data_IF_927264289702
#
_entry.id   IF_927264289702
#
_cell.length_a   1.000
_cell.length_b   1.000
_cell.length_c   1.000
_cell.angle_alpha   90.00
_cell.angle_beta   90.00
_cell.angle_gamma   90.00
#
_symmetry.space_group_name_H-M   'P 1'
#
loop_
_entity.id
_entity.type
_entity.pdbx_description
1 polymer ?
#
# COMPACT_ATOMS: atom_id res chain seq x y z
N UNK A 1 28.01 42.99 -28.48
CA UNK A 1 27.15 42.57 -29.04
C UNK A 1 26.44 40.63 -28.76
N UNK A 2 25.54 41.29 -29.04
CA UNK A 2 24.33 40.34 -28.09
C UNK A 2 24.38 38.39 -28.93
N UNK A 3 24.53 37.86 -28.22
CA UNK A 3 23.95 36.33 -28.74
C UNK A 3 22.91 35.62 -27.85
N UNK A 4 21.57 35.65 -28.56
CA UNK A 4 20.30 34.77 -28.30
C UNK A 4 21.04 33.65 -27.43
N UNK A 5 19.77 33.43 -26.92
CA UNK A 5 19.70 32.38 -26.63
C UNK A 5 18.33 32.08 -27.00
N UNK A 6 17.99 31.18 -27.69
CA UNK A 6 16.62 30.43 -27.95
C UNK A 6 16.14 29.46 -27.33
N UNK A 7 14.87 29.78 -26.50
CA UNK A 7 14.32 28.90 -25.94
C UNK A 7 13.85 27.65 -26.75
N UNK A 8 14.13 26.49 -25.94
CA UNK A 8 13.73 25.48 -25.85
C UNK A 8 12.56 24.65 -25.30
N UNK A 9 10.95 25.28 -25.96
CA UNK A 9 10.04 25.27 -25.06
C UNK A 9 9.67 23.58 -25.00
N UNK A 10 10.16 23.04 -24.48
CA UNK A 10 9.77 21.06 -24.06
C UNK A 10 7.92 21.36 -23.98
N UNK A 11 7.18 20.63 -24.65
CA UNK A 11 6.05 20.67 -24.79
C UNK A 11 5.74 19.51 -23.82
N UNK A 12 4.93 19.30 -22.49
CA UNK A 12 4.76 18.49 -21.81
C UNK A 12 2.92 18.45 -21.99
N UNK A 13 2.89 17.91 -22.55
CA UNK A 13 1.21 17.49 -23.09
C UNK A 13 1.21 15.91 -23.18
N UNK A 14 0.98 15.34 -22.26
CA UNK A 14 0.47 14.12 -22.04
C UNK A 14 0.15 12.71 -21.38
N UNK A 15 0.02 13.45 -20.16
CA UNK A 15 -0.21 12.78 -18.76
C UNK A 15 -0.94 13.75 -17.92
N UNK A 16 -2.37 14.05 -18.91
CA UNK A 16 -3.40 14.82 -17.85
C UNK A 16 -3.95 13.92 -16.64
N UNK A 17 -4.22 14.16 -15.58
CA UNK A 17 -5.07 13.86 -14.51
C UNK A 17 -7.07 13.87 -15.35
N UNK A 18 -6.51 14.66 -15.89
CA UNK A 18 -8.25 15.24 -16.44
C UNK A 18 -8.49 14.17 -17.41
N UNK A 19 -8.06 13.22 -17.75
CA UNK A 19 -8.50 11.77 -18.68
C UNK A 19 -8.96 10.36 -18.11
N UNK A 20 -8.27 11.27 -16.56
CA UNK A 20 -9.04 10.11 -15.26
C UNK A 20 -10.09 10.44 -14.87
N UNK A 21 -10.40 11.35 -15.02
CA UNK A 21 -12.22 12.48 -14.02
C UNK A 21 -12.85 12.31 -15.55
N UNK A 22 -12.64 12.37 -16.78
CA UNK A 22 -14.01 12.38 -17.77
C UNK A 22 -14.51 11.08 -17.71
N UNK A 23 -13.99 10.09 -17.33
CA UNK A 23 -14.00 8.40 -17.16
C UNK A 23 -15.53 8.01 -16.18
N UNK A 24 -15.02 8.98 -15.05
CA UNK A 24 -16.19 8.71 -14.24
C UNK A 24 -17.37 9.35 -14.11
N UNK A 25 -18.07 10.03 -15.31
CA UNK A 25 -19.52 10.91 -15.38
C UNK A 25 -20.58 9.65 -16.06
N UNK A 26 -20.19 8.65 -16.89
CA UNK A 26 -20.96 7.70 -17.15
C UNK A 26 -21.29 6.66 -16.17
N UNK A 27 -21.73 6.79 -15.21
CA UNK A 27 -21.93 5.47 -13.88
C UNK A 27 -23.66 5.48 -13.20
N UNK A 28 -24.51 5.79 -14.66
CA UNK A 28 -25.96 6.26 -13.84
C UNK A 28 -27.05 4.28 -14.39
N UNK A 29 -26.40 3.33 -13.70
CA UNK A 29 -27.35 2.22 -13.82
C UNK A 29 -26.93 1.14 -12.89
N UNK A 30 -27.63 1.53 -11.41
CA UNK A 30 -27.74 0.87 -10.37
C UNK A 30 -27.77 -1.00 -10.35
N UNK A 31 -28.95 -0.84 -11.46
CA UNK A 31 -29.10 -2.56 -12.05
C UNK A 31 -28.16 -3.17 -12.85
N UNK A 32 -26.94 -3.15 -13.24
CA UNK A 32 -25.95 -3.50 -13.60
C UNK A 32 -25.29 -4.08 -12.54
N UNK A 33 -25.18 -3.60 -11.41
CA UNK A 33 -24.63 -3.97 -10.17
C UNK A 33 -24.99 -4.93 -9.40
N UNK A 34 -26.76 -4.94 -9.05
CA UNK A 34 -26.85 -6.38 -8.78
C UNK A 34 -26.88 -7.57 -9.26
N UNK A 35 -27.23 -7.64 -10.44
CA UNK A 35 -26.78 -8.73 -11.41
C UNK A 35 -25.27 -9.14 -11.16
N UNK A 36 -24.31 -7.94 -11.11
CA UNK A 36 -22.72 -8.89 -11.02
C UNK A 36 -22.78 -9.18 -9.66
N UNK A 37 -23.16 -8.64 -8.17
CA UNK A 37 -23.39 -9.23 -7.16
C UNK A 37 -23.83 -10.95 -7.26
N UNK A 38 -25.35 -10.92 -8.10
CA UNK A 38 -25.78 -12.17 -7.90
C UNK A 38 -25.05 -13.06 -8.69
N UNK A 39 -23.91 -13.18 -9.59
CA UNK A 39 -22.72 -14.16 -10.32
C UNK A 39 -21.75 -14.35 -9.25
N UNK A 40 -21.73 -13.37 -8.65
CA UNK A 40 -20.34 -13.75 -7.35
C UNK A 40 -20.88 -15.03 -6.41
N UNK A 41 -22.33 -14.73 -5.63
CA UNK A 41 -22.92 -15.82 -4.95
C UNK A 41 -22.72 -17.20 -5.49
N UNK A 42 -22.56 -17.87 -6.22
CA UNK A 42 -23.18 -19.27 -7.23
C UNK A 42 -22.83 -19.80 -7.42
N UNK A 43 -21.00 -19.87 -6.75
CA UNK A 43 -19.89 -21.30 -6.90
C UNK A 43 -19.38 -20.83 -5.69
N UNK A 44 -20.57 -21.63 -4.49
CA UNK A 44 -19.85 -22.78 -3.67
C UNK A 44 -20.64 -23.28 -3.05
N UNK A 45 -20.65 -24.87 -2.85
CA UNK A 45 -21.65 -25.56 -2.85
C UNK A 45 -21.20 -27.44 -3.31
N UNK A 46 -20.61 -27.64 -2.70
CA UNK A 46 -20.63 -28.90 -2.00
C UNK A 46 -19.48 -29.95 -2.01
N UNK A 47 -18.27 -30.41 -1.11
CA UNK A 47 -17.68 -31.67 -0.86
C UNK A 47 -17.75 -31.87 0.17
N UNK A 48 -18.04 -32.86 0.58
CA UNK A 48 -18.24 -33.30 2.04
C UNK A 48 -17.07 -34.74 2.27
N UNK A 49 -16.48 -34.84 2.92
CA UNK A 49 -15.22 -36.31 2.70
C UNK A 49 -14.28 -36.11 3.90
N UNK A 50 -14.78 -37.48 5.12
CA UNK A 50 -13.89 -38.07 6.43
C UNK A 50 -12.62 -37.57 6.57
N UNK A 51 -12.38 -37.49 8.41
CA UNK A 51 -11.51 -37.41 9.32
C UNK A 51 -10.83 -38.18 9.12
N UNK A 52 -9.19 -38.65 8.24
CA UNK A 52 -8.08 -39.40 9.04
C UNK A 52 -7.32 -39.14 8.11
N UNK A 53 -6.56 -38.10 7.92
CA UNK A 53 -5.34 -38.04 7.27
C UNK A 53 -4.32 -37.02 8.27
N UNK A 54 -2.99 -37.47 8.56
CA UNK A 54 -1.74 -36.83 8.74
C UNK A 54 -1.42 -35.15 8.80
N UNK A 55 -1.10 -34.66 9.95
CA UNK A 55 -0.95 -33.60 10.41
C UNK A 55 0.51 -33.20 9.23
N UNK A 56 0.94 -33.04 7.97
CA UNK A 56 1.62 -32.23 7.23
C UNK A 56 1.50 -31.21 7.58
N UNK A 57 2.37 -30.17 7.73
CA UNK A 57 1.98 -29.22 8.10
C UNK A 57 1.53 -28.32 6.43
N UNK A 58 0.39 -28.18 5.92
CA UNK A 58 -0.09 -27.74 4.87
C UNK A 58 0.97 -26.35 4.77
N UNK A 59 2.10 -26.13 3.89
CA UNK A 59 2.29 -24.75 3.33
C UNK A 59 1.47 -23.82 3.16
N UNK A 60 1.41 -22.71 3.76
CA UNK A 60 0.15 -21.46 3.67
C UNK A 60 0.57 -21.05 2.05
N UNK A 61 -0.31 -20.48 1.18
CA UNK A 61 -0.30 -19.47 0.27
C UNK A 61 0.85 -18.39 0.07
N UNK A 62 1.03 -17.91 1.54
CA UNK A 62 2.14 -16.95 2.12
C UNK A 62 3.57 -18.02 2.34
N UNK A 63 3.73 -18.97 2.48
CA UNK A 63 4.78 -19.34 3.00
C UNK A 63 5.39 -19.62 1.46
N UNK A 64 4.53 -20.14 0.67
CA UNK A 64 4.46 -20.24 -1.15
C UNK A 64 5.03 -19.11 -1.88
N UNK A 65 4.74 -17.99 -1.40
CA UNK A 65 4.70 -16.55 -1.93
C UNK A 65 6.18 -16.55 -1.53
N UNK A 66 6.68 -16.53 -0.04
CA UNK A 66 7.70 -15.96 0.61
C UNK A 66 8.95 -16.86 0.06
N UNK A 67 8.95 -18.01 -0.48
CA UNK A 67 10.12 -19.36 -0.75
C UNK A 67 10.15 -19.80 -2.09
N UNK A 68 8.93 -18.77 -2.53
CA UNK A 68 9.11 -19.02 -4.18
C UNK A 68 9.15 -17.93 -5.34
N UNK A 69 8.69 -16.46 -4.70
CA UNK A 69 9.02 -15.31 -5.20
C UNK A 69 9.69 -14.40 -4.50
N UNK A 70 9.51 -14.21 -2.99
CA UNK A 70 9.91 -13.11 -2.68
C UNK A 70 11.38 -13.31 -2.60
N UNK A 71 11.36 -14.44 -1.81
CA UNK A 71 13.05 -15.01 -1.35
C UNK A 71 14.18 -14.79 -2.38
N UNK A 72 13.56 -15.35 -3.91
CA UNK A 72 14.25 -15.13 -5.02
C UNK A 72 14.60 -14.46 -5.50
N UNK A 73 13.76 -13.20 -5.50
CA UNK A 73 13.54 -11.94 -5.87
C UNK A 73 14.77 -10.44 -5.41
N UNK A 74 14.53 -11.10 -3.73
CA UNK A 74 15.35 -10.07 -3.19
C UNK A 74 17.06 -10.74 -3.31
N UNK A 75 17.40 -12.06 -3.03
CA UNK A 75 18.71 -12.55 -3.20
C UNK A 75 19.28 -12.41 -4.05
N UNK A 76 18.55 -12.03 -5.63
CA UNK A 76 19.18 -11.94 -6.49
C UNK A 76 19.77 -10.20 -7.14
N UNK A 77 19.68 -9.45 -5.73
CA UNK A 77 19.87 -8.29 -5.30
C UNK A 77 20.89 -7.64 -4.52
N UNK A 78 21.72 -7.12 -4.83
CA UNK A 78 22.71 -6.57 -4.54
C UNK A 78 22.88 -5.03 -3.72
N UNK A 79 21.93 -4.06 -4.22
CA UNK A 79 22.24 -2.89 -3.88
C UNK A 79 20.75 -2.47 -3.17
N UNK A 80 20.10 -1.64 -2.86
CA UNK A 80 18.87 -1.04 -2.59
C UNK A 80 18.80 -0.26 -3.55
N UNK A 81 17.01 -0.45 -3.70
CA UNK A 81 16.19 0.24 -5.09
C UNK A 81 15.13 1.19 -4.10
N UNK A 82 15.52 2.63 -3.78
CA UNK A 82 14.97 3.36 -3.36
C UNK A 82 14.18 4.81 -4.24
N UNK A 83 13.60 5.19 -4.32
CA UNK A 83 12.92 6.58 -4.89
C UNK A 83 13.84 7.71 -4.95
N UNK A 84 14.06 7.83 -5.99
CA UNK A 84 15.24 9.49 -5.91
C UNK A 84 14.28 10.64 -5.48
N UNK A 85 14.68 11.46 -4.63
CA UNK A 85 13.88 12.29 -4.03
C UNK A 85 13.81 13.53 -4.87
N UNK A 86 14.43 13.60 -5.90
CA UNK A 86 13.78 14.64 -6.99
C UNK A 86 12.53 13.61 -8.44
N UNK A 87 12.19 12.71 -8.06
CA UNK A 87 11.51 11.89 -8.83
C UNK A 87 10.15 12.82 -9.36
N UNK A 88 10.08 12.49 -10.78
CA UNK A 88 8.59 13.49 -11.23
C UNK A 88 7.38 13.09 -10.77
N UNK A 89 7.29 11.73 -9.90
CA UNK A 89 6.13 11.15 -9.23
C UNK A 89 5.49 12.37 -8.34
N UNK A 90 6.37 12.90 -7.69
CA UNK A 90 6.75 13.51 -6.55
C UNK A 90 6.23 15.20 -7.44
N UNK A 91 6.27 15.46 -8.71
CA UNK A 91 5.58 16.93 -9.05
C UNK A 91 3.68 16.18 -9.05
N UNK A 92 3.57 15.12 -9.06
CA UNK A 92 1.54 15.25 -9.55
C UNK A 92 1.45 15.11 -8.25
N UNK A 93 2.68 14.80 -6.92
CA UNK A 93 2.10 14.82 -5.08
C UNK A 93 2.01 16.32 -4.74
N UNK A 94 2.64 16.95 -5.42
CA UNK A 94 3.00 18.35 -4.73
C UNK A 94 1.53 19.36 -5.66
N UNK A 95 1.44 18.96 -6.66
CA UNK A 95 0.37 19.52 -7.66
C UNK A 95 -1.09 19.03 -6.67
N UNK A 96 -1.33 17.71 -6.26
CA UNK A 96 -2.07 17.71 -5.81
C UNK A 96 -2.32 18.60 -4.11
N UNK A 97 -1.39 18.44 -3.66
CA UNK A 97 -1.33 18.97 -1.82
C UNK A 97 -1.11 20.71 -2.57
N UNK A 98 -0.83 21.32 -3.25
CA UNK A 98 -1.46 23.05 -4.10
C UNK A 98 -2.83 22.92 -4.34
N UNK A 99 -3.39 21.66 -4.92
CA UNK A 99 -4.77 21.93 -5.65
C UNK A 99 -6.03 22.18 -4.41
N UNK A 100 -5.56 21.13 -3.12
CA UNK A 100 -6.62 20.59 -2.22
C UNK A 100 -6.07 21.66 -0.71
N UNK A 101 -5.19 22.23 -1.39
CA UNK A 101 -4.43 23.47 0.28
C UNK A 101 -3.70 22.56 1.10
N UNK A 102 -3.06 21.16 0.89
CA UNK A 102 -2.84 20.74 1.78
C UNK A 102 -1.19 21.06 1.95
N UNK A 103 -0.69 20.86 3.03
CA UNK A 103 0.51 21.70 3.79
C UNK A 103 1.63 21.02 3.29
N UNK A 104 3.15 21.32 3.32
CA UNK A 104 4.28 21.38 2.67
C UNK A 104 4.70 20.10 3.71
N UNK A 105 4.24 20.25 4.66
CA UNK A 105 5.13 18.91 6.08
C UNK A 105 4.42 17.45 5.26
N UNK A 106 2.97 17.36 5.02
CA UNK A 106 2.42 16.00 4.88
C UNK A 106 2.97 15.40 3.51
N UNK A 107 3.34 16.51 2.57
CA UNK A 107 4.28 16.24 1.52
C UNK A 107 5.81 16.03 1.85
N UNK A 108 6.01 16.39 3.14
CA UNK A 108 7.56 15.71 3.38
C UNK A 108 7.39 14.34 4.12
N UNK A 109 6.34 13.85 4.77
CA UNK A 109 5.86 12.52 5.22
C UNK A 109 5.81 12.15 4.55
N UNK A 110 4.67 12.29 3.63
CA UNK A 110 4.64 11.38 2.41
C UNK A 110 6.18 10.84 1.43
N UNK A 111 6.53 11.95 1.21
CA UNK A 111 7.86 11.48 0.76
C UNK A 111 8.64 10.90 1.55
N UNK A 112 8.77 10.35 3.00
CA UNK A 112 9.47 9.90 3.80
C UNK A 112 9.09 8.30 3.82
N UNK A 113 7.40 8.01 4.08
CA UNK A 113 7.11 6.74 3.86
C UNK A 113 7.32 6.05 2.96
N UNK A 114 7.61 6.82 1.40
CA UNK A 114 7.83 6.23 -0.18
C UNK A 114 9.44 6.10 -0.11
N UNK A 115 10.11 6.10 0.96
CA UNK A 115 11.79 6.13 0.79
C UNK A 115 12.16 4.50 1.10
N UNK A 116 11.68 3.61 1.38
CA UNK A 116 11.77 2.49 1.74
C UNK A 116 12.16 1.92 0.10
N UNK A 117 12.57 0.17 0.18
CA UNK A 117 13.40 -0.03 -0.92
C UNK A 117 12.24 -1.26 -1.48
N UNK A 118 12.25 -0.52 -3.30
CA UNK A 118 11.07 -1.16 -3.94
C UNK A 118 11.62 -2.84 -4.02
N UNK A 119 12.26 -3.61 -3.85
CA UNK A 119 11.80 -4.94 -3.92
C UNK A 119 11.66 -5.55 -2.56
N UNK A 120 11.22 -4.60 -1.83
CA UNK A 120 10.54 -5.27 -0.46
C UNK A 120 8.78 -5.34 -1.00
N UNK A 121 8.05 -5.85 -0.23
CA UNK A 121 6.72 -5.65 -0.01
C UNK A 121 6.30 -4.57 0.63
N UNK A 122 5.29 -3.62 -0.18
CA UNK A 122 5.29 -2.18 0.65
C UNK A 122 4.09 -2.41 1.28
N UNK A 123 3.84 -1.71 1.98
CA UNK A 123 2.76 -1.70 3.02
C UNK A 123 1.58 -0.97 2.44
N UNK A 124 0.45 -1.59 2.19
CA UNK A 124 -1.24 -0.68 1.70
C UNK A 124 -1.86 -0.14 2.95
N UNK A 125 -2.25 0.58 3.33
CA UNK A 125 -3.16 1.34 4.65
C UNK A 125 -3.86 1.82 4.00
N UNK A 126 -5.30 1.98 5.02
CA UNK A 126 -6.32 2.81 4.32
C UNK A 126 -6.37 4.08 4.73
N UNK A 127 -5.42 5.21 4.83
CA UNK A 127 -5.70 6.17 5.97
C UNK A 127 -5.58 7.03 5.23
N UNK A 128 -6.65 8.13 5.60
CA UNK A 128 -6.95 9.66 5.85
C UNK A 128 -6.39 9.74 7.16
N UNK A 129 -4.98 10.58 8.10
CA UNK A 129 -5.40 10.37 9.30
C UNK A 129 -5.00 11.73 9.73
N UNK A 130 -5.22 12.20 10.54
CA UNK A 130 -5.13 13.76 11.19
C UNK A 130 -3.35 13.59 11.90
N UNK A 131 -3.06 12.27 12.11
CA UNK A 131 -1.25 12.36 12.81
C UNK A 131 -0.40 12.42 11.64
N UNK A 132 -1.16 12.52 10.08
CA UNK A 132 -0.08 13.00 9.23
C UNK A 132 0.52 14.25 8.65
N UNK A 133 -0.42 15.06 9.39
CA UNK A 133 -0.08 16.90 9.31
C UNK A 133 1.11 17.30 10.69
N UNK A 134 1.31 15.87 11.79
CA UNK A 134 2.40 16.60 12.62
C UNK A 134 3.59 16.14 11.96
N UNK A 135 4.72 16.87 12.40
CA UNK A 135 6.32 16.18 11.62
C UNK A 135 6.65 15.21 11.73
N UNK A 136 7.22 14.37 11.10
CA UNK A 136 6.93 12.63 11.05
C UNK A 136 7.85 12.45 12.12
N UNK A 137 8.42 12.45 13.00
CA UNK A 137 8.92 12.15 14.61
C UNK A 137 7.77 12.19 15.33
N UNK A 138 6.78 12.34 15.19
CA UNK A 138 5.19 12.28 15.78
C UNK A 138 4.76 11.84 15.35
N UNK A 139 4.34 11.95 13.62
CA UNK A 139 3.24 11.15 13.15
C UNK A 139 3.60 9.71 13.32
N UNK A 140 4.86 9.52 13.49
CA UNK A 140 5.37 7.85 13.50
C UNK A 140 4.96 7.14 15.28
N UNK A 141 4.89 8.52 15.66
CA UNK A 141 3.68 7.73 16.65
C UNK A 141 2.66 7.31 17.04
N UNK A 142 2.02 8.08 16.13
CA UNK A 142 0.35 7.26 15.97
C UNK A 142 0.37 5.78 15.96
N UNK A 143 -0.47 5.67 16.51
CA UNK A 143 -1.06 3.95 16.97
C UNK A 143 -0.70 3.03 15.80
N UNK A 144 -1.08 3.58 14.95
CA UNK A 144 -0.57 2.32 14.09
C UNK A 144 0.62 2.86 13.13
N UNK A 145 1.29 3.28 13.03
CA UNK A 145 3.05 3.50 12.88
C UNK A 145 3.64 3.01 14.04
N UNK A 146 3.65 3.45 14.98
CA UNK A 146 4.05 2.36 16.23
C UNK A 146 3.83 1.56 16.22
N UNK A 147 3.14 0.48 16.06
CA UNK A 147 2.64 -0.80 16.20
C UNK A 147 3.13 -1.41 14.71
N UNK A 148 3.18 -0.99 13.78
CA UNK A 148 4.03 -1.31 12.57
C UNK A 148 6.00 -1.37 12.90
N UNK A 149 6.19 -0.30 13.59
CA UNK A 149 7.32 -0.17 13.46
C UNK A 149 7.49 -1.48 14.75
N UNK A 150 6.94 -1.33 15.85
CA UNK A 150 7.44 -2.47 16.89
C UNK A 150 8.16 -3.81 16.30
N UNK A 151 6.78 -4.21 14.87
CA UNK A 151 7.02 -5.67 14.77
C UNK A 151 8.08 -5.57 13.71
N UNK A 152 8.54 -4.66 12.89
CA UNK A 152 9.12 -4.56 11.95
C UNK A 152 10.99 -4.54 12.59
N UNK A 153 11.08 -3.85 13.46
CA UNK A 153 12.12 -3.96 15.10
C UNK A 153 12.33 -5.23 14.93
N UNK A 154 11.57 -5.89 15.46
CA UNK A 154 12.26 -7.54 15.36
C UNK A 154 12.43 -8.21 13.75
N UNK A 155 12.56 -7.77 12.40
CA UNK A 155 13.18 -8.71 11.19
C UNK A 155 14.70 -7.42 11.38
N UNK A 156 14.81 -6.78 12.58
CA UNK A 156 15.71 -5.62 12.29
C UNK A 156 15.75 -4.84 10.89
N UNK A 157 14.13 -4.26 10.17
CA UNK A 157 14.03 -2.78 9.45
C UNK A 157 13.37 -1.97 10.60
N UNK A 158 13.77 -0.75 9.83
CA UNK A 158 12.76 0.63 10.35
C UNK A 158 11.94 0.72 9.87
N UNK A 159 10.74 1.47 9.73
CA UNK A 159 9.49 1.88 9.00
C UNK A 159 10.43 2.61 7.76
N UNK A 160 11.30 3.54 7.99
CA UNK A 160 11.94 4.32 6.56
C UNK A 160 12.91 2.92 5.59
N UNK A 161 12.73 1.38 5.53
CA UNK A 161 13.05 0.52 4.93
C UNK A 161 12.05 -0.20 3.90
N UNK A 162 10.69 0.11 4.55
CA UNK A 162 9.69 -0.27 3.55
C UNK A 162 9.14 0.72 3.16
N UNK A 163 8.38 1.01 1.24
CA UNK A 163 7.67 1.78 1.49
C UNK A 163 5.88 1.39 1.94
N UNK A 164 5.88 2.22 2.58
CA UNK A 164 3.85 2.84 3.10
C UNK A 164 3.51 3.67 2.37
N UNK A 165 2.43 2.79 2.03
CA UNK A 165 1.07 3.78 1.16
C UNK A 165 -0.04 3.62 1.84
N UNK A 166 -0.54 5.06 1.51
CA UNK A 166 -1.62 5.01 1.56
C UNK A 166 -2.87 4.58 0.73
N UNK A 167 -4.26 4.12 1.16
CA UNK A 167 -4.83 4.47 0.07
C UNK A 167 -5.59 5.63 -0.54
N UNK A 168 -5.27 6.82 0.48
CA UNK A 168 -5.32 8.05 -0.11
C UNK A 168 -5.08 8.84 0.91
N UNK A 169 -3.83 9.10 0.40
CA UNK A 169 -2.40 9.98 1.00
C UNK A 169 -2.93 11.43 1.27
N UNK A 170 -2.39 12.22 1.99
CA UNK A 170 -3.09 13.84 2.46
C UNK A 170 -4.47 13.94 2.64
N UNK A 171 -5.07 13.39 2.73
CA UNK A 171 -6.70 13.55 3.05
C UNK A 171 -7.02 13.47 4.37
N UNK A 172 -7.02 14.16 5.31
CA UNK A 172 -7.80 14.25 6.57
C UNK A 172 -9.66 13.94 6.78
N UNK A 173 -10.21 13.16 7.86
CA UNK A 173 -10.81 13.11 7.84
C UNK A 173 -11.46 14.57 8.40
N UNK A 174 -11.08 15.64 8.57
CA UNK A 174 -11.08 16.80 8.81
C UNK A 174 -11.27 17.34 7.57
N UNK A 175 -10.35 17.11 6.73
CA UNK A 175 -10.50 17.98 5.34
C UNK A 175 -11.73 17.48 4.65
N UNK A 176 -11.57 15.86 4.50
CA UNK A 176 -12.90 15.43 4.00
C UNK A 176 -14.12 16.14 4.11
N UNK A 177 -14.81 16.66 5.81
CA UNK A 177 -15.72 17.00 6.80
C UNK A 177 -15.78 18.53 5.87
N UNK A 178 -15.57 19.19 5.76
CA UNK A 178 -14.88 20.35 5.37
C UNK A 178 -15.58 20.50 3.78
N UNK A 179 -15.21 19.77 2.94
CA UNK A 179 -15.16 19.65 1.40
C UNK A 179 -17.01 19.14 1.48
N UNK A 180 -17.37 20.05 0.37
CA UNK A 180 -18.76 19.59 -0.59
C UNK A 180 -18.93 17.72 -1.39
N UNK A 181 -19.82 16.99 -1.36
CA UNK A 181 -20.08 16.06 -1.83
C UNK A 181 -19.46 15.55 -3.02
N UNK A 182 -19.55 16.51 -3.91
CA UNK A 182 -18.95 16.61 -5.30
C UNK A 182 -17.16 17.00 -5.07
N UNK A 183 -16.90 17.94 -4.44
CA UNK A 183 -15.38 18.11 -3.92
C UNK A 183 -14.80 16.99 -3.04
N UNK A 184 -15.34 16.45 -2.19
CA UNK A 184 -14.94 14.93 -1.62
C UNK A 184 -14.45 13.73 -3.08
N UNK A 185 -15.87 13.68 -3.94
CA UNK A 185 -15.65 12.83 -4.66
C UNK A 185 -14.38 12.38 -5.56
N UNK A 186 -14.10 14.20 -6.05
CA UNK A 186 -12.40 14.06 -7.02
C UNK A 186 -11.52 13.96 -5.78
N UNK A 187 -11.50 14.93 -4.46
CA UNK A 187 -10.60 14.53 -3.68
C UNK A 187 -10.19 13.12 -3.41
N UNK A 188 -10.96 12.28 -3.31
CA UNK A 188 -10.48 10.83 -2.98
C UNK A 188 -10.02 10.39 -4.32
N UNK A 189 -10.82 10.34 -5.62
CA UNK A 189 -10.09 9.87 -6.85
C UNK A 189 -8.80 10.40 -7.50
N UNK A 190 -8.98 11.40 -7.10
CA UNK A 190 -6.80 11.92 -7.21
C UNK A 190 -6.08 11.32 -6.14
N UNK A 191 -6.32 11.51 -5.00
CA UNK A 191 -5.84 10.91 -3.93
C UNK A 191 -5.14 9.46 -4.21
N UNK A 192 -6.22 8.20 -4.25
CA UNK A 192 -6.33 7.35 -4.54
C UNK A 192 -5.48 6.96 -5.76
N UNK A 193 -5.57 8.19 -7.02
CA UNK A 193 -5.17 8.07 -8.16
C UNK A 193 -3.58 8.08 -7.91
N UNK A 194 -2.96 8.84 -7.23
CA UNK A 194 -1.86 9.09 -6.68
C UNK A 194 -1.09 7.23 -5.76
N UNK A 195 -1.82 7.11 -5.41
CA UNK A 195 -1.28 5.47 -4.91
C UNK A 195 -1.19 4.80 -6.08
N UNK A 196 -1.89 4.98 -6.91
CA UNK A 196 -2.24 3.63 -8.52
C UNK A 196 -0.82 4.49 -9.20
N UNK A 197 -1.03 5.82 -9.53
CA UNK A 197 0.54 6.04 -10.07
C UNK A 197 1.84 5.47 -9.34
N UNK A 198 1.87 5.90 -7.95
CA UNK A 198 3.28 5.12 -7.63
C UNK A 198 3.13 3.58 -7.83
N UNK A 199 2.26 2.93 -7.52
CA UNK A 199 2.52 0.89 -8.03
C UNK A 199 3.05 0.90 -9.30
N UNK A 200 2.35 1.83 -10.37
CA UNK A 200 2.18 1.39 -11.88
C UNK A 200 3.77 2.35 -12.16
N UNK A 201 4.19 3.43 -11.43
CA UNK A 201 5.19 4.13 -11.63
C UNK A 201 6.90 3.08 -11.32
N UNK A 202 6.36 2.92 -10.28
CA UNK A 202 7.99 1.66 -9.73
C UNK A 202 7.10 0.25 -9.89
N UNK A 203 6.17 0.31 -10.46
CA UNK A 203 6.03 -1.66 -10.84
C UNK A 203 6.62 -2.47 -9.56
N UNK A 204 5.67 -2.08 -8.42
CA UNK A 204 5.77 -2.51 -6.95
C UNK A 204 5.34 -4.49 -7.20
N UNK A 205 5.98 -4.91 -6.56
CA UNK A 205 6.30 -6.66 -6.90
C UNK A 205 5.23 -7.52 -6.09
N UNK A 206 5.01 -6.67 -4.69
CA UNK A 206 4.51 -7.02 -3.96
C UNK A 206 3.42 -5.84 -2.77
N UNK A 207 2.36 -6.67 -2.19
CA UNK A 207 1.68 -5.57 -1.52
C UNK A 207 1.06 -6.40 0.24
N UNK A 208 1.32 -5.80 0.83
CA UNK A 208 0.98 -6.42 2.20
C UNK A 208 -0.84 -5.17 2.67
N UNK A 209 -1.50 -5.80 1.90
CA UNK A 209 -2.87 -4.94 2.16
C UNK A 209 -3.68 -4.77 3.49
N UNK A 210 -3.49 -3.79 4.02
CA UNK A 210 -3.81 -3.88 5.11
C UNK A 210 -5.35 -2.97 5.45
N UNK A 211 -5.67 -2.44 4.19
CA UNK A 211 -7.16 -2.15 3.66
C UNK A 211 -7.77 -3.35 3.46
N UNK A 212 -9.33 -2.87 4.30
CA UNK A 212 -10.17 -4.11 3.73
C UNK A 212 -11.03 -3.18 2.88
N UNK A 213 -11.74 -3.77 1.88
CA UNK A 213 -13.19 -2.93 0.54
C UNK A 213 -13.83 -2.04 2.04
N UNK A 214 -13.97 -1.10 1.77
CA UNK A 214 -14.67 -0.09 2.27
C UNK A 214 -15.88 -0.42 1.79
N UNK A 215 -16.46 -1.19 2.60
CA UNK A 215 -18.36 -1.60 2.04
C UNK A 215 -18.85 -0.33 2.02
N UNK A 216 -18.97 0.59 1.66
CA UNK A 216 -18.69 1.95 1.40
C UNK A 216 -20.19 2.26 1.78
N UNK A 217 -21.57 1.51 1.78
CA UNK A 217 -22.80 1.92 2.30
C UNK A 217 -23.34 2.82 3.35
N UNK A 218 -22.02 2.38 4.46
CA UNK A 218 -22.28 3.19 5.89
C UNK A 218 -21.47 4.28 6.38
N UNK A 219 -20.71 4.38 5.41
CA UNK A 219 -19.62 5.89 5.93
C UNK A 219 -19.97 7.08 5.04
N UNK A 220 -20.89 7.66 5.91
CA UNK A 220 -21.54 9.00 5.60
C UNK A 220 -20.38 9.79 5.23
N UNK A 221 -19.19 9.66 5.98
CA UNK A 221 -18.27 10.49 6.51
C UNK A 221 -17.04 10.82 5.02
N UNK A 222 -17.00 9.61 4.50
CA UNK A 222 -16.13 8.85 3.56
C UNK A 222 -16.83 9.70 2.03
N UNK A 223 -18.29 9.19 2.13
CA UNK A 223 -18.52 9.46 0.70
C UNK A 223 -18.57 7.67 0.14
N UNK A 224 -19.45 7.49 -0.86
CA UNK A 224 -19.65 6.40 -1.63
C UNK A 224 -17.93 6.66 -3.03
N UNK A 225 -17.14 5.42 -3.01
CA UNK A 225 -16.08 6.02 -3.92
C UNK A 225 -15.89 4.31 -4.24
N UNK A 226 -16.14 4.03 -5.64
CA UNK A 226 -16.40 2.86 -6.05
C UNK A 226 -14.30 2.82 -7.10
N UNK A 227 -13.82 1.62 -7.03
CA UNK A 227 -12.99 1.67 -8.06
C UNK A 227 -12.20 0.46 -8.06
N UNK A 228 -12.28 0.10 -9.21
CA UNK A 228 -12.00 -1.46 -9.20
C UNK A 228 -10.25 -2.01 -8.95
N UNK A 229 -9.21 -1.02 -9.11
CA UNK A 229 -8.08 -1.22 -8.68
C UNK A 229 -8.06 -0.91 -6.86
N UNK A 230 -9.14 0.08 -6.25
CA UNK A 230 -8.89 -0.42 -5.02
C UNK A 230 -9.85 -1.85 -4.61
N UNK A 231 -10.57 -2.60 -4.98
CA UNK A 231 -11.36 -3.34 -4.64
C UNK A 231 -9.71 -5.33 -4.80
N UNK A 232 -9.32 -4.61 -5.97
CA UNK A 232 -8.15 -5.13 -6.43
C UNK A 232 -7.24 -5.49 -5.43
N UNK A 233 -6.43 -4.11 -4.98
CA UNK A 233 -5.59 -3.73 -3.87
C UNK A 233 -6.33 -4.68 -2.73
N UNK A 234 -7.19 -4.60 -2.31
CA UNK A 234 -7.92 -5.23 -0.91
C UNK A 234 -7.70 -6.41 -0.12
N UNK A 235 -7.46 -6.04 0.96
CA UNK A 235 -7.41 -7.24 2.06
C UNK A 235 -8.90 -7.76 2.44
N UNK A 236 -9.16 -8.54 3.39
CA UNK A 236 -10.06 -9.31 3.55
C UNK A 236 -9.72 -10.43 4.99
N UNK A 237 -10.78 -10.00 5.97
CA UNK A 237 -10.01 -10.50 7.48
C UNK A 237 -10.15 -12.11 7.04
N UNK A 238 -11.17 -12.96 6.50
CA UNK A 238 -11.22 -13.90 6.14
C UNK A 238 -9.72 -14.17 5.16
N UNK A 239 -9.35 -13.83 3.90
CA UNK A 239 -7.68 -13.79 3.94
C UNK A 239 -6.80 -13.48 4.62
N UNK A 240 -6.76 -12.90 5.50
CA UNK A 240 -5.41 -12.49 6.32
C UNK A 240 -5.73 -14.10 6.99
N UNK A 241 -6.81 -14.06 8.06
CA UNK A 241 -6.88 -15.48 8.79
C UNK A 241 -6.24 -16.78 7.82
N UNK A 242 -6.18 -16.64 6.81
CA UNK A 242 -5.90 -17.94 5.93
C UNK A 242 -4.33 -17.83 5.55
N UNK A 243 -4.03 -16.57 5.72
CA UNK A 243 -2.65 -16.52 4.78
C UNK A 243 -2.73 -16.28 3.34
N UNK A 244 -3.61 -15.69 2.81
CA UNK A 244 -4.09 -15.75 1.64
C UNK A 244 -2.97 -14.78 0.59
N UNK A 245 -2.41 -15.22 -0.17
CA UNK A 245 -1.99 -14.54 -1.36
C UNK A 245 -2.83 -14.34 -2.39
N UNK A 246 -3.25 -13.44 -3.05
CA UNK A 246 -3.66 -12.61 -4.97
C UNK A 246 -2.96 -12.51 -4.99
N UNK A 247 -3.00 -12.46 -6.89
CA UNK A 247 -2.30 -11.88 -7.77
C UNK A 247 -3.06 -11.34 -8.67
N UNK A 248 -3.07 -10.09 -9.02
CA UNK A 248 -3.36 -9.19 -9.89
C UNK A 248 -2.74 -8.81 -10.73
N UNK A 249 -3.81 -8.76 -12.04
CA UNK A 249 -3.35 -8.13 -13.49
C UNK A 249 -3.11 -6.60 -12.59
N UNK A 250 -1.90 -5.46 -13.24
CA UNK A 250 -2.07 -4.23 -12.87
C UNK A 250 -1.34 -3.88 -14.43
N UNK A 251 -2.14 -2.86 -15.15
CA UNK A 251 -1.32 -2.50 -16.17
C UNK A 251 -0.54 -3.24 -16.71
N UNK A 252 -0.37 -4.35 -17.19
CA UNK A 252 0.64 -5.37 -18.25
C UNK A 252 1.62 -6.43 -17.23
N UNK A 253 1.36 -5.65 -16.02
CA UNK A 253 2.12 -6.98 -15.05
C UNK A 253 1.55 -7.49 -13.84
N UNK A 254 2.22 -8.77 -13.07
CA UNK A 254 1.33 -8.49 -11.45
C UNK A 254 2.06 -8.63 -10.75
N UNK A 255 1.04 -8.30 -9.91
CA UNK A 255 1.32 -7.78 -8.33
C UNK A 255 0.76 -9.12 -7.42
N UNK A 256 1.20 -9.11 -6.37
CA UNK A 256 0.94 -10.05 -5.25
C UNK A 256 0.17 -8.76 -4.36
N UNK A 257 -0.49 -9.72 -3.94
CA UNK A 257 -1.72 -9.05 -2.79
C UNK A 257 -1.18 -9.99 -1.30
N UNK A 258 -0.79 -9.53 -0.36
CA UNK A 258 -0.59 -9.98 0.93
C UNK A 258 -2.06 -9.73 1.29
N UNK A 259 -2.57 -10.44 1.96
CA UNK A 259 -4.01 -10.22 3.22
C UNK A 259 -3.41 -10.42 4.22
N UNK A 260 -3.68 -8.86 4.97
CA UNK A 260 -3.12 -8.81 6.32
C UNK A 260 -4.82 -7.71 7.09
N UNK A 261 -4.52 -7.53 8.08
CA UNK A 261 -5.52 -6.87 8.95
C UNK A 261 -5.65 -5.53 9.51
N UNK A 262 -6.14 -4.52 9.20
CA UNK A 262 -6.23 -3.07 9.68
C UNK A 262 -5.61 -3.11 10.94
N UNK A 263 -4.41 -2.87 11.68
CA UNK A 263 -4.14 -2.47 12.72
C UNK A 263 -5.04 -2.06 13.87
N UNK A 264 -5.96 -0.85 13.58
CA UNK A 264 -7.16 -0.13 14.11
C UNK A 264 -8.36 -1.34 14.49
N UNK A 265 -8.34 -2.19 13.26
CA UNK A 265 -9.25 -3.33 13.85
C UNK A 265 -8.84 -4.15 14.82
N UNK A 266 -7.76 -4.58 15.02
CA UNK A 266 -6.92 -5.11 16.24
C UNK A 266 -7.27 -4.47 17.68
N UNK A 267 -6.91 -2.99 17.55
CA UNK A 267 -7.27 -2.34 18.76
C UNK A 267 -8.47 -2.25 19.29
N UNK A 268 -9.56 -2.16 18.24
CA UNK A 268 -10.93 -2.09 18.78
C UNK A 268 -12.02 -3.47 19.00
N UNK A 269 -10.91 -4.19 18.82
CA UNK A 269 -11.69 -5.81 18.97
C UNK A 269 -12.07 -5.86 21.06
N UNK A 270 -12.81 -5.57 21.14
CA UNK A 270 -12.63 -5.40 23.20
C UNK A 270 -12.97 -7.29 23.65
N UNK A 271 -13.10 -8.43 22.74
CA UNK A 271 -12.63 -9.58 23.26
C UNK A 271 -11.23 -10.10 22.92
N UNK A 272 -10.89 -10.78 24.20
CA UNK A 272 -9.18 -10.49 24.62
C UNK A 272 -9.04 -11.83 23.58
N UNK A 273 -9.47 -12.31 23.56
CA UNK A 273 -9.03 -13.78 23.15
C UNK A 273 -9.33 -13.54 21.62
N UNK A 274 -9.75 -12.88 20.94
CA UNK A 274 -10.35 -12.56 19.48
C UNK A 274 -9.27 -11.52 19.30
N UNK A 275 -8.75 -10.47 20.36
CA UNK A 275 -7.61 -9.51 20.30
C UNK A 275 -6.31 -10.42 19.70
N UNK A 276 -6.01 -11.00 20.93
CA UNK A 276 -4.88 -11.60 20.32
C UNK A 276 -4.74 -12.70 19.19
N UNK A 277 -6.07 -13.29 18.86
CA UNK A 277 -5.35 -14.04 17.67
C UNK A 277 -5.35 -13.10 16.49
N UNK A 278 -6.24 -12.45 16.38
CA UNK A 278 -5.82 -11.03 15.58
C UNK A 278 -4.44 -10.86 15.42
N UNK A 279 -4.09 -10.25 16.67
CA UNK A 279 -2.61 -9.43 16.85
C UNK A 279 -1.70 -10.90 16.30
N UNK A 280 -1.73 -11.82 16.44
CA UNK A 280 -0.81 -13.31 16.48
C UNK A 280 -0.64 -13.47 14.79
N UNK A 281 -1.89 -13.65 14.29
CA UNK A 281 -1.83 -13.79 12.81
C UNK A 281 -1.48 -13.04 12.01
N UNK A 282 -1.56 -11.31 12.47
CA UNK A 282 -1.01 -10.07 12.08
C UNK A 282 0.59 -9.94 12.26
N UNK A 283 0.80 -10.06 13.13
CA UNK A 283 2.58 -10.11 13.76
C UNK A 283 2.81 -11.36 12.77
N UNK A 284 2.63 -12.72 12.80
CA UNK A 284 3.15 -13.74 11.88
C UNK A 284 2.93 -13.46 10.65
N UNK A 285 1.84 -12.58 10.07
CA UNK A 285 2.14 -12.42 8.28
C UNK A 285 3.32 -11.37 8.30
N UNK A 286 4.09 -10.21 8.78
CA UNK A 286 4.34 -9.36 8.51
C UNK A 286 5.66 -10.54 9.06
N UNK A 287 5.85 -10.97 10.07
CA UNK A 287 7.22 -11.84 10.47
C UNK A 287 7.37 -12.41 9.19
N UNK A 288 6.67 -13.31 8.52
CA UNK A 288 6.79 -14.32 7.69
C UNK A 288 7.49 -13.09 6.43
N UNK A 289 7.01 -12.10 6.17
CA UNK A 289 7.07 -11.15 5.00
C UNK A 289 8.74 -10.71 4.98
N UNK A 290 8.66 -10.41 6.08
CA UNK A 290 9.92 -9.00 6.49
C UNK A 290 11.10 -9.56 6.95
N UNK A 291 10.73 -10.55 7.37
CA UNK A 291 12.39 -11.08 8.22
C UNK A 291 13.35 -11.86 6.96
N UNK A 292 12.82 -12.23 5.99
CA UNK A 292 13.78 -12.35 5.11
C UNK A 292 14.31 -10.96 4.28
N UNK A 293 13.19 -9.74 4.12
CA UNK A 293 13.81 -8.56 3.81
C UNK A 293 14.99 -8.24 4.45
N UNK A 294 14.79 -8.13 6.05
CA UNK A 294 16.10 -7.97 7.23
C UNK A 294 16.79 -8.64 7.18
N UNK A 295 17.02 -10.22 6.74
CA UNK A 295 17.79 -10.65 6.64
C UNK A 295 18.98 -10.09 5.40
N UNK A 296 18.23 -10.02 3.86
CA UNK A 296 18.62 -9.19 3.35
C UNK A 296 19.48 -7.99 3.29
N UNK A 297 18.46 -7.10 3.79
CA UNK A 297 19.39 -5.54 4.54
C UNK A 297 20.43 -5.73 5.53
N UNK A 298 20.76 -6.80 6.18
CA UNK A 298 21.76 -7.11 6.84
C UNK A 298 23.33 -7.60 6.16
N UNK A 299 23.23 -8.28 5.43
CA UNK A 299 24.10 -8.52 3.96
C UNK A 299 24.44 -8.11 3.35
N UNK A 300 23.31 -7.23 2.58
CA UNK A 300 23.89 -5.72 1.73
C UNK A 300 24.79 -4.66 2.44
N UNK A 301 24.48 -4.48 3.93
CA UNK A 301 25.05 -3.56 4.54
C UNK A 301 26.23 -3.75 4.91
N UNK A 302 26.23 -5.20 5.60
CA UNK A 302 27.82 -5.69 5.54
C UNK A 302 28.83 -5.83 4.63
N UNK A 303 28.19 -6.35 3.10
CA UNK A 303 29.03 -6.32 2.43
C UNK A 303 29.66 -4.80 1.50
N UNK A 304 28.60 -4.20 1.77
CA UNK A 304 28.94 -2.24 1.77
C UNK A 304 30.41 -1.93 2.39
N UNK A 305 30.01 -2.22 3.71
CA UNK A 305 31.36 -1.88 4.45
C UNK A 305 32.35 -2.46 4.46
N UNK A 306 32.25 -4.35 4.00
CA UNK A 306 33.64 -4.72 3.84
C UNK A 306 34.29 -4.13 2.66
N UNK A 307 33.69 -3.49 1.36
CA UNK A 307 34.37 -3.24 0.66
C UNK A 307 34.63 -1.98 0.73
N UNK A 308 34.15 -0.93 1.59
CA UNK A 308 34.52 0.36 2.00
C UNK A 308 35.96 0.33 2.45
N UNK A 309 36.07 -0.65 3.27
CA UNK A 309 37.56 -1.04 4.49
C UNK A 309 38.42 -1.52 2.90
N UNK A 310 38.08 -2.40 2.42
CA UNK A 310 39.15 -2.90 1.26
C UNK A 310 39.63 -2.11 0.11
N UNK A 311 39.06 -1.00 0.12
CA UNK A 311 39.46 0.57 -0.57
C UNK A 311 40.53 1.37 0.49
N UNK A 312 40.56 1.15 1.37
CA UNK A 312 41.00 1.84 2.38
C UNK A 312 42.73 1.45 2.55
N UNK A 313 42.75 0.01 2.55
CA UNK A 313 43.84 -0.73 2.67
C UNK A 313 44.43 -0.40 0.85
#
# INVERSE_FOLDING_TARGET
>A
MATDLSEVTVSLSSLSLQGFVDRYEDAEDPERWERARLRQSITHCQTTGNPFLVVSSLSTQLDEFVAETLKPNIDGKYQPSVVPEAHEYFLQAKAFCTRWEIGDQELVNFKRLLRGNLHFPALLLLNPCEDHIHPYDNMIQSPTLAYLREILELSGLELEDIVILDSFPFLTETDLAKMSVPSRRVALAEAFGLTVAFIRTFRLPALVSCQCTTNREQNEEWGYFYNSAACDLSSSTIGAENFNVKSKSFDGYRIKIIQAFHPSHILRTQDGDARNKLEQNFKEILRKVYSPCGDWERRVKAAIELHKIRKRL
#
